data_IF_446549687448
#
_entry.id   IF_446549687448
#
_cell.length_a   1.000
_cell.length_b   1.000
_cell.length_c   1.000
_cell.angle_alpha   90.00
_cell.angle_beta   90.00
_cell.angle_gamma   90.00
#
_symmetry.space_group_name_H-M   'P 1'
#
loop_
_entity.id
_entity.type
_entity.pdbx_description
1 polymer ?
#
# COMPACT_ATOMS: atom_id res chain seq x y z
N UNK A 1 9.18 -35.11 -17.43
CA UNK A 1 8.68 -34.68 -15.92
C UNK A 1 8.62 -35.63 -15.32
N UNK A 2 7.32 -36.65 -15.53
CA UNK A 2 6.74 -37.60 -14.30
C UNK A 2 7.77 -38.04 -13.83
N UNK A 3 8.68 -38.93 -14.36
CA UNK A 3 9.48 -39.87 -14.24
C UNK A 3 9.92 -39.58 -12.94
N UNK A 4 10.54 -38.09 -13.51
CA UNK A 4 12.18 -37.25 -12.34
C UNK A 4 10.70 -37.11 -11.18
N UNK A 5 9.42 -36.72 -10.56
CA UNK A 5 8.67 -36.62 -9.79
C UNK A 5 9.05 -37.65 -9.03
N UNK A 6 8.24 -38.84 -9.80
CA UNK A 6 8.37 -40.57 -8.75
C UNK A 6 9.57 -40.88 -8.29
N UNK A 7 10.82 -40.73 -9.07
CA UNK A 7 12.41 -41.16 -8.49
C UNK A 7 12.35 -40.04 -7.36
N UNK A 8 11.93 -38.79 -7.49
CA UNK A 8 12.42 -37.90 -6.44
C UNK A 8 11.35 -38.13 -5.26
N UNK A 9 10.00 -38.66 -5.45
CA UNK A 9 8.86 -38.49 -4.45
C UNK A 9 9.85 -40.23 -3.78
N UNK A 10 10.10 -41.00 -4.15
CA UNK A 10 10.65 -42.32 -4.09
C UNK A 10 11.81 -42.35 -2.91
N UNK A 11 12.97 -41.31 -3.18
CA UNK A 11 14.17 -41.02 -2.48
C UNK A 11 13.61 -39.94 -1.24
N UNK A 12 13.08 -39.06 -1.54
CA UNK A 12 12.73 -38.34 -0.19
C UNK A 12 11.89 -38.95 0.54
N UNK A 13 11.02 -40.14 0.31
CA UNK A 13 10.01 -40.94 1.17
C UNK A 13 10.96 -41.98 1.77
N UNK A 14 11.76 -42.30 1.03
CA UNK A 14 12.74 -43.19 1.26
C UNK A 14 13.72 -42.48 2.49
N UNK A 15 14.42 -41.09 2.20
CA UNK A 15 15.25 -40.27 3.36
C UNK A 15 14.44 -40.23 4.27
N UNK A 16 13.02 -39.48 4.35
CA UNK A 16 12.29 -39.58 5.34
C UNK A 16 11.66 -40.57 6.65
N UNK A 17 11.95 -41.62 5.89
CA UNK A 17 11.53 -42.92 6.84
C UNK A 17 13.04 -42.84 7.84
N UNK A 18 14.23 -42.47 7.32
CA UNK A 18 14.97 -43.16 8.12
C UNK A 18 16.45 -42.14 7.38
N UNK A 19 16.52 -40.63 7.92
CA UNK A 19 16.91 -39.76 7.67
C UNK A 19 18.64 -39.78 8.15
N UNK A 20 19.94 -39.78 7.41
CA UNK A 20 21.21 -39.77 7.51
C UNK A 20 22.15 -38.17 7.04
N UNK A 21 22.62 -38.33 7.80
CA UNK A 21 23.64 -37.09 7.50
C UNK A 21 25.01 -37.32 6.66
N UNK A 22 24.10 -37.53 5.16
CA UNK A 22 24.51 -37.71 4.00
C UNK A 22 24.30 -37.32 2.42
N UNK A 23 25.53 -36.46 2.21
CA UNK A 23 25.13 -36.02 0.51
C UNK A 23 25.10 -37.02 -0.58
N UNK A 24 24.27 -36.45 -1.32
CA UNK A 24 24.01 -37.23 -2.78
C UNK A 24 25.63 -37.29 -3.34
N UNK A 25 25.96 -38.75 -3.57
CA UNK A 25 27.29 -38.86 -4.07
C UNK A 25 27.24 -38.19 -5.66
N UNK A 26 26.23 -37.71 -6.25
CA UNK A 26 25.76 -37.05 -7.61
C UNK A 26 25.64 -35.38 -7.30
N UNK A 27 26.71 -34.69 -7.66
CA UNK A 27 26.61 -33.23 -6.85
C UNK A 27 26.30 -32.54 -8.48
N UNK A 28 25.86 -32.87 -9.35
CA UNK A 28 26.04 -31.73 -10.73
C UNK A 28 25.11 -31.33 -10.59
N UNK A 29 24.99 -29.65 -11.27
CA UNK A 29 24.06 -28.80 -11.12
C UNK A 29 22.25 -29.37 -11.83
N UNK A 30 22.43 -29.75 -12.57
CA UNK A 30 21.47 -30.38 -13.68
C UNK A 30 20.72 -31.29 -12.73
N UNK A 31 21.08 -32.14 -12.09
CA UNK A 31 20.27 -33.18 -11.28
C UNK A 31 19.95 -32.64 -9.74
N UNK A 32 20.69 -31.53 -9.51
CA UNK A 32 20.04 -30.62 -7.97
C UNK A 32 18.61 -29.77 -8.65
N UNK A 33 19.14 -29.12 -9.74
CA UNK A 33 17.84 -28.43 -10.24
C UNK A 33 16.51 -29.28 -10.37
N UNK A 34 16.84 -30.58 -10.81
CA UNK A 34 15.69 -31.20 -10.98
C UNK A 34 14.90 -31.58 -10.46
N UNK A 35 15.93 -31.98 -8.99
CA UNK A 35 15.01 -32.51 -7.62
C UNK A 35 14.35 -31.25 -7.06
N UNK A 36 15.31 -29.88 -6.93
CA UNK A 36 14.21 -29.09 -6.48
C UNK A 36 13.30 -28.57 -6.87
N UNK A 37 13.40 -28.66 -8.38
CA UNK A 37 11.91 -28.43 -9.51
C UNK A 37 10.94 -29.44 -8.85
N UNK A 38 11.21 -30.79 -9.11
CA UNK A 38 10.71 -31.75 -8.85
C UNK A 38 9.67 -31.69 -7.28
N UNK A 39 10.43 -31.58 -6.05
CA UNK A 39 10.22 -31.55 -4.53
C UNK A 39 8.93 -29.88 -4.81
N UNK A 40 9.22 -28.74 -5.64
CA UNK A 40 8.03 -28.06 -5.96
C UNK A 40 7.11 -28.33 -6.12
N UNK A 41 7.09 -29.15 -7.18
CA UNK A 41 6.01 -30.16 -7.90
C UNK A 41 5.28 -30.65 -7.22
N UNK A 42 5.31 -31.06 -5.98
CA UNK A 42 4.85 -32.12 -4.97
C UNK A 42 4.42 -31.58 -4.43
N UNK A 43 5.42 -30.20 -3.50
CA UNK A 43 4.72 -29.62 -2.91
C UNK A 43 3.89 -28.25 -2.81
N UNK A 44 3.54 -27.85 -4.04
CA UNK A 44 2.38 -27.12 -4.95
C UNK A 44 0.95 -27.94 -4.12
N UNK A 45 0.69 -29.15 -4.96
CA UNK A 45 -0.79 -29.41 -4.79
C UNK A 45 -0.58 -30.15 -3.30
N UNK A 46 0.23 -30.21 -2.57
CA UNK A 46 -0.07 -30.58 -1.14
C UNK A 46 -0.12 -29.34 -0.30
N UNK A 47 0.45 -27.85 -0.69
CA UNK A 47 -0.30 -26.57 0.33
C UNK A 47 -1.54 -26.35 -0.35
N UNK A 48 -1.96 -26.44 -1.93
CA UNK A 48 -2.94 -26.40 -2.09
C UNK A 48 -4.18 -27.23 -1.22
N UNK A 49 -4.26 -28.29 -1.01
CA UNK A 49 -4.93 -29.13 0.13
C UNK A 49 -4.74 -28.66 1.38
N UNK A 50 -3.76 -28.50 2.28
CA UNK A 50 -3.69 -27.87 3.29
C UNK A 50 -4.39 -26.17 2.75
N UNK A 51 -4.08 -25.68 2.20
CA UNK A 51 -4.46 -24.29 2.10
C UNK A 51 -6.46 -24.50 1.88
N UNK A 52 -6.93 -25.26 1.61
CA UNK A 52 -8.41 -25.46 1.43
C UNK A 52 -8.88 -26.22 2.62
N UNK A 53 -8.18 -26.98 3.10
CA UNK A 53 -8.72 -27.61 4.47
C UNK A 53 -8.46 -26.13 5.97
N UNK A 54 -7.71 -25.85 5.45
CA UNK A 54 -7.48 -24.57 6.77
C UNK A 54 -8.79 -23.68 6.65
N UNK A 55 -8.92 -23.18 4.85
CA UNK A 55 -9.69 -22.51 4.71
C UNK A 55 -11.35 -22.94 5.55
N UNK A 56 -11.61 -24.24 4.84
CA UNK A 56 -12.86 -24.70 5.89
C UNK A 56 -12.89 -24.63 6.76
N UNK A 57 -12.01 -24.87 7.98
CA UNK A 57 -11.89 -24.64 9.17
C UNK A 57 -12.31 -23.37 9.95
N UNK A 58 -11.53 -21.78 8.95
CA UNK A 58 -12.16 -20.85 9.23
C UNK A 58 -13.42 -20.74 8.92
N UNK A 59 -14.07 -20.81 7.80
CA UNK A 59 -15.62 -20.89 7.20
C UNK A 59 -16.09 -20.89 8.16
N UNK A 60 -15.80 -22.34 8.78
CA UNK A 60 -16.87 -23.01 9.73
C UNK A 60 -16.55 -22.29 11.34
N UNK A 61 -15.74 -21.21 11.57
CA UNK A 61 -16.22 -20.31 12.25
C UNK A 61 -15.41 -20.85 13.67
N UNK A 62 -14.28 -22.00 13.56
CA UNK A 62 -13.09 -22.74 14.17
C UNK A 62 -12.32 -22.16 14.45
N UNK A 63 -11.76 -21.35 13.96
CA UNK A 63 -10.39 -20.49 13.67
C UNK A 63 -10.61 -19.35 13.22
N UNK A 64 -9.86 -17.96 13.68
CA UNK A 64 -9.53 -16.98 13.40
C UNK A 64 -7.99 -16.67 12.24
N UNK A 65 -8.02 -16.62 11.00
CA UNK A 65 -6.10 -16.78 10.98
C UNK A 65 -6.56 -15.18 10.67
N UNK A 66 -6.89 -13.80 11.38
CA UNK A 66 -5.97 -12.53 11.48
C UNK A 66 -6.19 -11.94 10.38
N UNK A 67 -6.70 -12.27 8.93
CA UNK A 67 -6.65 -11.54 7.67
C UNK A 67 -6.45 -9.94 7.63
N UNK A 68 -7.48 -9.37 8.46
CA UNK A 68 -7.78 -8.40 8.74
C UNK A 68 -6.20 -7.00 9.01
N UNK A 69 -5.76 -7.63 9.99
CA UNK A 69 -4.21 -7.24 10.49
C UNK A 69 -3.57 -7.08 9.47
N UNK A 70 -3.17 -8.55 9.32
CA UNK A 70 -1.88 -8.01 8.59
C UNK A 70 -2.11 -7.30 6.77
N UNK A 71 -3.33 -7.88 6.25
CA UNK A 71 -3.24 -6.61 4.87
C UNK A 71 -3.39 -5.54 5.26
N UNK A 72 -3.55 -4.67 6.34
CA UNK A 72 -3.90 -3.19 6.16
C UNK A 72 -2.04 -2.81 6.74
N UNK A 73 -1.27 -3.57 7.37
CA UNK A 73 0.06 -3.24 7.57
C UNK A 73 0.85 -3.37 6.33
N UNK A 74 0.28 -4.48 5.35
CA UNK A 74 1.22 -4.83 4.30
C UNK A 74 0.67 -3.87 3.37
N UNK A 75 -0.14 -3.48 3.07
CA UNK A 75 -1.16 -2.10 2.39
C UNK A 75 0.00 -1.24 2.06
N UNK A 76 0.92 -0.79 3.49
CA UNK A 76 1.35 0.71 3.79
C UNK A 76 2.68 0.69 2.90
N UNK A 77 3.11 -0.78 2.40
CA UNK A 77 4.29 -1.35 2.05
C UNK A 77 4.50 -1.57 0.59
N UNK A 78 5.46 -0.97 -0.68
CA UNK A 78 5.92 -1.16 -1.77
C UNK A 78 5.78 -2.78 -1.59
N UNK A 79 5.20 -3.48 -3.43
CA UNK A 79 4.73 -4.86 -3.26
C UNK A 79 6.23 -5.64 -3.22
N UNK A 80 7.11 -4.87 -3.97
CA UNK A 80 8.57 -5.36 -4.17
C UNK A 80 9.35 -5.63 -2.88
N UNK A 81 8.65 -4.60 -1.71
CA UNK A 81 9.84 -4.62 -0.70
C UNK A 81 8.78 -6.28 0.32
N UNK A 82 7.58 -6.04 0.17
CA UNK A 82 7.21 -7.43 0.62
C UNK A 82 7.88 -8.66 0.12
N UNK A 83 8.10 -8.68 -1.08
CA UNK A 83 8.42 -9.90 -1.66
C UNK A 83 9.96 -10.11 -1.39
N UNK A 84 10.85 -8.72 -1.81
CA UNK A 84 12.31 -8.78 -0.84
C UNK A 84 12.29 -9.49 0.20
N UNK A 85 11.61 -8.74 1.52
CA UNK A 85 11.57 -9.46 2.53
C UNK A 85 11.03 -10.98 2.89
N UNK A 86 10.06 -11.21 2.47
CA UNK A 86 9.06 -12.32 2.81
C UNK A 86 9.61 -13.63 1.90
N UNK A 87 10.13 -13.58 0.48
CA UNK A 87 10.63 -14.26 0.00
C UNK A 87 12.16 -14.78 0.40
N UNK A 88 13.08 -13.71 0.00
CA UNK A 88 14.45 -13.86 0.15
C UNK A 88 15.19 -13.86 1.40
N UNK A 89 14.84 -12.48 2.11
CA UNK A 89 15.68 -11.89 3.14
C UNK A 89 15.32 -12.83 4.45
N UNK A 90 14.45 -13.00 4.96
CA UNK A 90 13.32 -13.86 6.01
C UNK A 90 13.95 -15.30 5.86
N UNK A 91 13.15 -15.86 4.56
CA UNK A 91 13.78 -17.18 4.45
C UNK A 91 15.17 -18.00 4.35
N UNK A 92 16.17 -16.45 3.95
CA UNK A 92 17.58 -17.10 4.03
C UNK A 92 18.19 -17.00 5.84
N UNK A 93 17.60 -16.08 6.22
CA UNK A 93 17.68 -16.07 7.82
C UNK A 93 17.17 -17.78 8.60
N UNK A 94 15.94 -17.61 8.32
CA UNK A 94 15.54 -18.88 9.07
C UNK A 94 16.41 -20.00 8.59
N UNK A 95 16.31 -20.26 6.90
CA UNK A 95 17.63 -21.67 6.49
C UNK A 95 18.99 -21.34 7.37
N UNK A 96 19.44 -20.15 7.93
CA UNK A 96 20.32 -20.37 8.22
C UNK A 96 20.80 -20.81 9.85
N UNK A 97 19.33 -20.26 10.66
CA UNK A 97 18.76 -20.61 11.94
C UNK A 97 18.70 -22.25 12.21
N UNK A 98 17.52 -22.76 11.09
CA UNK A 98 17.19 -24.00 11.30
C UNK A 98 17.89 -25.21 11.04
N UNK A 99 18.56 -24.89 10.03
CA UNK A 99 19.40 -26.01 8.57
C UNK A 99 20.51 -26.04 8.69
N UNK A 100 21.65 -24.48 9.25
CA UNK A 100 22.66 -24.62 9.07
C UNK A 100 23.60 -25.94 9.59
N UNK A 101 22.89 -26.39 11.17
CA UNK A 101 23.33 -27.26 12.19
C UNK A 101 23.29 -28.59 11.41
N UNK A 102 22.35 -28.84 10.59
CA UNK A 102 21.95 -30.23 10.00
C UNK A 102 23.22 -30.98 9.59
N UNK A 103 24.05 -30.63 9.33
CA UNK A 103 25.20 -31.26 8.93
C UNK A 103 26.35 -30.99 9.78
N UNK A 104 27.14 -31.99 10.52
CA UNK A 104 27.82 -31.97 11.49
C UNK A 104 29.06 -31.00 10.82
N UNK A 105 29.47 -31.62 9.56
CA UNK A 105 31.16 -31.07 8.62
C UNK A 105 30.75 -29.04 8.61
N UNK A 106 29.40 -28.68 8.99
CA UNK A 106 29.04 -27.62 8.85
C UNK A 106 28.52 -26.73 10.00
N UNK A 107 28.90 -27.82 10.80
CA UNK A 107 28.27 -27.14 12.70
C UNK A 107 29.60 -26.58 13.08
N UNK A 108 29.47 -25.07 13.27
CA UNK A 108 30.36 -24.36 13.47
C UNK A 108 30.40 -24.56 15.18
N UNK A 109 29.81 -24.47 15.96
CA UNK A 109 29.60 -24.97 17.67
C UNK A 109 30.12 -26.19 17.48
N UNK A 110 29.86 -27.11 17.10
CA UNK A 110 30.84 -28.59 16.99
C UNK A 110 32.13 -28.27 16.54
N UNK A 111 32.43 -27.95 15.82
CA UNK A 111 34.12 -27.54 15.23
C UNK A 111 34.78 -26.93 16.22
N UNK A 112 34.06 -25.67 16.72
CA UNK A 112 34.77 -25.25 17.46
C UNK A 112 34.86 -25.60 18.94
N UNK A 113 34.11 -26.90 19.26
CA UNK A 113 34.28 -27.47 20.48
C UNK A 113 35.48 -28.82 20.31
N UNK A 114 35.87 -29.21 19.50
CA UNK A 114 36.67 -29.98 18.62
C UNK A 114 37.72 -29.32 18.29
N UNK A 115 38.09 -27.94 18.13
CA UNK A 115 38.87 -27.46 18.53
C UNK A 115 39.40 -26.87 19.56
N UNK A 116 38.84 -26.47 20.71
CA UNK A 116 39.17 -25.78 22.08
C UNK A 116 39.95 -27.64 22.33
N UNK A 117 39.17 -28.41 22.16
CA UNK A 117 39.42 -29.74 22.77
C UNK A 117 40.77 -30.49 22.53
N UNK A 118 41.45 -29.78 21.16
CA UNK A 118 42.82 -30.21 20.55
C UNK A 118 43.89 -29.31 21.29
N UNK A 119 44.00 -28.49 22.15
CA UNK A 119 44.19 -27.66 23.38
C UNK A 119 45.05 -29.21 24.02
N UNK A 120 44.11 -29.70 24.54
CA UNK A 120 44.59 -31.19 25.57
C UNK A 120 45.37 -32.18 24.79
N UNK A 121 45.85 -32.06 23.55
CA UNK A 121 46.42 -32.94 22.95
C UNK A 121 46.01 -33.78 21.78
N UNK A 122 45.99 -34.22 20.42
CA UNK A 122 45.86 -34.99 19.24
C UNK A 122 45.24 -35.87 19.53
N UNK A 123 45.58 -37.01 20.59
CA UNK A 123 44.55 -37.69 20.67
C UNK A 123 42.90 -37.80 21.51
N UNK A 124 43.42 -36.66 22.22
CA UNK A 124 41.62 -36.10 23.09
C UNK A 124 40.88 -35.57 21.64
N UNK A 125 41.73 -34.92 20.66
CA UNK A 125 40.55 -34.65 19.75
C UNK A 125 40.08 -35.15 18.54
N UNK A 126 40.76 -36.53 18.35
CA UNK A 126 40.23 -37.83 17.97
C UNK A 126 39.21 -38.62 18.55
N UNK A 127 39.35 -38.42 19.82
CA UNK A 127 38.40 -39.69 21.03
C UNK A 127 36.83 -38.24 20.95
N UNK A 128 37.37 -37.36 20.89
CA UNK A 128 36.08 -36.41 21.20
C UNK A 128 35.33 -36.18 19.33
N UNK A 129 36.17 -36.09 18.63
CA UNK A 129 35.49 -36.25 17.48
C UNK A 129 34.86 -37.27 17.16
N UNK A 130 35.38 -38.88 17.27
CA UNK A 130 35.15 -40.17 17.32
C UNK A 130 33.49 -39.95 17.90
N UNK A 131 33.30 -39.52 19.37
CA UNK A 131 32.53 -39.36 19.95
C UNK A 131 31.26 -38.66 19.63
N UNK A 132 31.61 -37.52 19.03
CA UNK A 132 30.85 -36.65 18.76
C UNK A 132 29.69 -37.33 17.37
N UNK A 133 30.88 -37.71 16.50
CA UNK A 133 30.38 -38.42 15.31
C UNK A 133 29.57 -39.40 15.64
N UNK A 134 29.72 -40.61 16.04
CA UNK A 134 28.69 -41.59 16.47
C UNK A 134 27.47 -40.79 17.51
N UNK A 135 27.99 -40.11 18.11
CA UNK A 135 26.63 -39.75 19.04
C UNK A 135 25.24 -38.66 17.93
N UNK A 136 26.31 -38.29 16.86
CA UNK A 136 25.22 -37.42 15.92
C UNK A 136 24.82 -38.63 15.15
N UNK A 137 26.04 -39.43 14.62
CA UNK A 137 24.69 -40.72 13.76
C UNK A 137 23.38 -41.73 14.52
N UNK A 138 23.93 -41.38 15.58
CA UNK A 138 22.77 -42.01 16.62
C UNK A 138 21.22 -41.21 16.35
N UNK A 139 21.37 -40.39 16.79
CA UNK A 139 20.12 -39.22 17.30
C UNK A 139 19.69 -38.19 16.23
N UNK A 140 20.68 -38.44 14.81
CA UNK A 140 20.52 -37.95 13.38
C UNK A 140 19.02 -37.63 13.26
N UNK A 141 18.09 -38.70 13.61
CA UNK A 141 16.67 -39.09 13.26
C UNK A 141 16.16 -37.78 14.11
N UNK A 142 16.26 -37.75 15.34
CA UNK A 142 15.71 -36.79 16.24
C UNK A 142 16.16 -35.36 16.00
N UNK A 143 17.46 -35.12 15.72
CA UNK A 143 17.75 -34.17 15.13
C UNK A 143 17.51 -33.67 14.04
N UNK A 144 17.19 -34.08 12.79
CA UNK A 144 16.82 -33.83 11.72
C UNK A 144 14.89 -33.42 11.51
N UNK A 145 14.24 -34.35 12.71
CA UNK A 145 13.11 -33.89 12.99
C UNK A 145 12.37 -32.79 13.97
N UNK A 146 13.41 -32.83 14.59
CA UNK A 146 12.98 -31.43 15.81
C UNK A 146 13.39 -30.25 14.72
N UNK A 147 14.43 -29.98 13.92
CA UNK A 147 14.53 -28.63 13.15
C UNK A 147 13.44 -28.42 12.55
N UNK A 148 12.61 -29.54 11.92
CA UNK A 148 11.35 -29.01 11.17
C UNK A 148 9.87 -29.12 11.87
N UNK A 149 10.21 -29.86 13.32
CA UNK A 149 9.20 -29.55 13.95
C UNK A 149 9.36 -27.76 14.56
N UNK A 150 10.64 -27.46 15.32
CA UNK A 150 10.76 -26.23 15.57
C UNK A 150 10.52 -24.74 14.59
N UNK A 151 10.52 -25.63 13.42
CA UNK A 151 10.61 -24.22 12.58
C UNK A 151 9.00 -23.89 12.51
N UNK A 152 8.42 -25.52 12.15
CA UNK A 152 6.68 -25.40 11.90
C UNK A 152 5.96 -24.60 13.24
N UNK A 153 6.47 -25.00 14.42
CA UNK A 153 5.76 -24.23 15.75
C UNK A 153 6.30 -22.88 15.93
N UNK A 154 7.16 -22.46 15.51
CA UNK A 154 7.62 -20.92 15.50
C UNK A 154 6.37 -20.08 14.64
N UNK A 155 5.68 -20.59 13.42
CA UNK A 155 4.79 -20.25 12.98
C UNK A 155 3.67 -20.06 13.55
N UNK A 156 3.16 -20.61 14.81
CA UNK A 156 1.75 -20.04 15.66
C UNK A 156 2.06 -18.53 15.43
N UNK A 157 2.84 -18.15 15.92
CA UNK A 157 2.97 -16.55 16.23
C UNK A 157 2.19 -15.92 14.83
N UNK A 158 2.00 -16.00 14.16
CA UNK A 158 1.07 -16.09 12.37
C UNK A 158 -0.28 -15.83 12.90
N UNK A 159 -0.60 -16.59 14.06
CA UNK A 159 -1.84 -16.74 14.36
C UNK A 159 -2.57 -15.92 15.42
N UNK A 160 -3.72 -15.42 15.53
CA UNK A 160 -4.35 -14.89 16.77
C UNK A 160 -4.86 -16.14 18.01
N UNK A 161 -4.53 -15.43 19.12
CA UNK A 161 -4.55 -16.49 19.84
C UNK A 161 -5.75 -16.56 20.85
N UNK A 162 -5.80 -18.03 20.44
CA UNK A 162 -7.50 -18.56 21.16
C UNK A 162 -7.34 -19.99 21.46
N UNK A 163 -7.83 -20.68 22.55
CA UNK A 163 -7.96 -21.94 23.41
C UNK A 163 -8.40 -23.03 22.19
N UNK A 164 -9.43 -22.43 20.87
CA UNK A 164 -10.08 -23.59 20.11
C UNK A 164 -8.52 -23.83 19.33
N UNK A 165 -7.79 -22.20 18.66
CA UNK A 165 -6.11 -22.67 17.98
C UNK A 165 -5.94 -23.95 18.48
N UNK A 166 -5.15 -24.04 19.78
CA UNK A 166 -4.19 -25.01 19.88
C UNK A 166 -4.96 -26.62 19.61
N UNK A 167 -5.97 -26.55 19.61
CA UNK A 167 -6.65 -27.86 19.21
C UNK A 167 -6.07 -28.17 17.59
N UNK A 168 -6.24 -27.01 16.70
CA UNK A 168 -5.53 -26.89 15.42
C UNK A 168 -4.41 -26.73 14.94
N UNK A 169 -3.44 -26.60 16.04
CA UNK A 169 -2.17 -26.71 16.18
C UNK A 169 -1.36 -27.26 14.76
N UNK A 170 -1.45 -28.34 14.84
CA UNK A 170 -1.04 -29.93 14.04
C UNK A 170 -1.33 -29.23 12.48
N UNK A 171 -2.48 -28.84 12.45
CA UNK A 171 -2.81 -28.74 10.93
C UNK A 171 -2.64 -27.01 10.72
N UNK A 172 -2.30 -26.35 11.65
CA UNK A 172 -1.61 -24.55 10.94
C UNK A 172 -0.26 -24.84 10.66
N UNK A 173 0.08 -25.56 11.69
CA UNK A 173 1.83 -25.29 11.22
C UNK A 173 2.12 -27.11 10.22
N UNK A 174 1.23 -27.85 9.60
CA UNK A 174 1.47 -28.26 8.67
C UNK A 174 2.22 -27.94 7.37
N UNK A 175 2.08 -26.69 6.68
CA UNK A 175 2.48 -26.32 5.92
C UNK A 175 3.88 -26.27 6.14
N UNK A 176 4.44 -25.55 6.76
CA UNK A 176 5.74 -25.33 7.64
C UNK A 176 6.55 -26.37 8.18
N UNK A 177 5.42 -27.56 8.71
CA UNK A 177 6.01 -28.34 8.97
C UNK A 177 6.85 -29.04 7.58
N UNK A 178 5.99 -29.54 6.75
CA UNK A 178 6.16 -30.13 5.28
C UNK A 178 7.22 -29.19 4.80
N UNK A 179 7.47 -27.84 4.37
CA UNK A 179 8.17 -27.10 3.82
C UNK A 179 9.72 -27.30 4.89
N UNK A 180 9.61 -27.49 5.93
CA UNK A 180 10.75 -28.37 6.57
C UNK A 180 11.39 -29.13 6.69
N UNK A 181 10.60 -30.32 6.20
CA UNK A 181 10.93 -31.65 6.11
C UNK A 181 12.08 -31.34 4.54
N UNK A 182 11.15 -30.97 3.46
CA UNK A 182 11.76 -31.01 2.08
C UNK A 182 12.95 -29.42 1.97
N UNK A 183 12.78 -28.46 2.75
CA UNK A 183 14.01 -27.97 2.50
C UNK A 183 15.44 -28.52 3.42
N UNK A 184 15.68 -29.15 4.64
CA UNK A 184 15.70 -30.33 4.86
C UNK A 184 16.60 -31.22 4.88
N UNK A 185 15.38 -32.11 3.72
CA UNK A 185 16.02 -33.25 2.69
C UNK A 185 17.19 -32.22 1.82
N UNK A 186 16.47 -31.14 1.11
CA UNK A 186 17.57 -30.61 -0.10
C UNK A 186 19.16 -30.42 0.91
N UNK A 187 19.13 -29.38 1.71
CA UNK A 187 19.89 -28.82 3.12
C UNK A 187 20.67 -30.49 2.96
N UNK A 188 20.23 -31.51 3.43
CA UNK A 188 21.47 -32.76 3.67
C UNK A 188 21.80 -33.49 2.28
N UNK A 189 20.92 -33.38 1.07
CA UNK A 189 21.51 -33.75 0.16
C UNK A 189 22.46 -33.17 -0.62
N UNK A 190 22.11 -32.03 -0.67
CA UNK A 190 22.43 -31.18 -1.99
C UNK A 190 23.21 -30.02 -1.37
N UNK A 191 23.02 -29.62 -0.43
CA UNK A 191 23.34 -28.13 0.32
C UNK A 191 22.59 -26.86 0.95
N UNK A 192 22.84 -26.16 1.87
CA UNK A 192 21.88 -25.39 2.36
C UNK A 192 21.53 -24.21 0.98
N UNK A 193 22.38 -23.91 0.24
CA UNK A 193 21.70 -23.20 -0.68
C UNK A 193 20.33 -23.53 -1.64
N UNK A 194 20.38 -24.74 -1.69
CA UNK A 194 18.97 -25.80 -2.14
C UNK A 194 17.78 -25.63 -1.43
N UNK A 195 18.05 -26.08 -0.21
CA UNK A 195 17.16 -25.45 0.73
C UNK A 195 16.42 -24.07 0.67
N UNK A 196 17.43 -22.87 0.74
CA UNK A 196 17.01 -21.70 0.32
C UNK A 196 16.54 -21.65 -1.01
N UNK A 197 16.65 -22.15 -1.98
CA UNK A 197 15.83 -21.83 -3.40
C UNK A 197 14.63 -22.65 -3.19
N UNK A 198 14.65 -24.09 -2.71
CA UNK A 198 13.54 -24.57 -2.38
C UNK A 198 12.30 -23.35 -1.61
N UNK A 199 12.82 -22.47 -0.49
CA UNK A 199 12.10 -21.69 0.48
C UNK A 199 11.60 -20.74 -0.26
N UNK A 200 12.54 -20.23 -0.97
CA UNK A 200 12.34 -19.04 -1.37
C UNK A 200 11.73 -18.86 -2.73
N UNK A 201 11.09 -20.02 -3.49
CA UNK A 201 10.70 -20.21 -4.66
C UNK A 201 9.08 -20.69 -3.83
N UNK A 202 8.92 -21.54 -3.00
CA UNK A 202 7.49 -21.66 -2.32
C UNK A 202 6.91 -20.26 -1.80
N UNK A 203 8.13 -19.48 -1.11
CA UNK A 203 7.36 -18.15 -0.81
C UNK A 203 7.06 -17.54 -1.65
N UNK A 204 7.66 -17.09 -2.88
CA UNK A 204 7.11 -16.47 -4.01
C UNK A 204 5.90 -16.49 -4.59
N UNK A 205 5.98 -18.01 -4.86
CA UNK A 205 4.43 -18.91 -5.27
C UNK A 205 3.29 -18.46 -4.67
N UNK A 206 3.44 -18.26 -3.20
CA UNK A 206 2.57 -18.39 -2.40
C UNK A 206 2.39 -16.63 -1.32
N UNK A 207 3.04 -15.96 -1.90
CA UNK A 207 2.86 -14.43 -1.20
C UNK A 207 2.92 -13.56 -3.01
N UNK A 208 3.28 -13.68 -3.60
CA UNK A 208 3.22 -13.45 -5.08
C UNK A 208 1.89 -13.40 -6.01
N UNK A 209 1.34 -14.60 -5.47
CA UNK A 209 0.01 -14.82 -5.89
C UNK A 209 -1.03 -13.69 -4.85
N UNK A 210 -1.40 -13.32 -4.24
CA UNK A 210 -1.81 -12.77 -3.44
C UNK A 210 -2.07 -11.38 -3.58
N UNK A 211 -0.30 -11.16 -3.53
CA UNK A 211 -0.05 -9.49 -3.90
C UNK A 211 -0.40 -9.12 -5.66
N UNK A 212 -0.27 -9.96 -6.54
CA UNK A 212 -0.67 -9.54 -7.67
C UNK A 212 -2.36 -9.51 -7.72
N UNK A 213 -3.29 -10.71 -6.57
CA UNK A 213 -4.83 -10.75 -6.85
C UNK A 213 -5.21 -8.91 -5.98
N UNK A 214 -4.33 -8.82 -4.85
CA UNK A 214 -4.64 -7.29 -4.32
C UNK A 214 -4.01 -6.30 -4.86
N UNK A 215 -3.17 -5.93 -5.98
CA UNK A 215 -2.61 -4.96 -6.66
C UNK A 215 -3.65 -4.77 -7.57
N UNK A 216 -4.52 -5.60 -8.56
CA UNK A 216 -6.05 -4.96 -8.78
C UNK A 216 -6.92 -4.00 -8.56
N UNK A 217 -7.55 -3.21 -9.48
CA UNK A 217 -8.75 -2.71 -8.51
C UNK A 217 -9.48 -3.69 -8.00
N UNK A 218 -9.91 -3.69 -6.15
CA UNK A 218 -11.14 -4.46 -5.92
C UNK A 218 -12.26 -3.91 -5.78
N UNK A 219 -12.71 -4.40 -6.33
CA UNK A 219 -14.77 -4.20 -6.14
C UNK A 219 -14.83 -3.64 -4.65
N UNK A 220 -15.20 -2.80 -4.50
CA UNK A 220 -16.22 -2.28 -3.09
C UNK A 220 -17.65 -2.13 -3.62
N UNK A 221 -17.98 -1.44 -4.35
CA UNK A 221 -19.48 -1.48 -4.93
C UNK A 221 -19.91 -2.11 -6.30
N UNK A 222 -20.76 -2.37 -6.35
CA UNK A 222 -21.54 -2.89 -7.67
C UNK A 222 -22.83 -2.41 -8.02
N UNK A 223 -23.58 -1.38 -7.83
CA UNK A 223 -25.04 -1.11 -8.48
C UNK A 223 -25.42 -1.40 -9.72
N UNK A 224 -25.92 -2.33 -10.21
CA UNK A 224 -27.03 -1.96 -11.55
C UNK A 224 -28.28 -2.34 -11.58
N UNK A 225 -28.97 -1.29 -11.41
CA UNK A 225 -30.42 -0.98 -11.31
C UNK A 225 -30.81 -0.56 -12.57
N UNK A 226 -32.57 -0.24 -12.51
CA UNK A 226 -33.02 0.56 -13.64
C UNK A 226 -32.97 2.27 -13.90
N UNK A 227 -32.43 2.93 -12.80
CA UNK A 227 -32.11 4.25 -12.86
C UNK A 227 -30.71 3.99 -12.92
N UNK A 228 -30.06 3.49 -12.57
CA UNK A 228 -28.76 3.52 -12.69
C UNK A 228 -27.60 2.41 -12.65
N UNK A 229 -26.26 2.55 -13.05
CA UNK A 229 -25.17 1.90 -12.77
C UNK A 229 -24.07 2.86 -12.44
N UNK A 230 -23.54 1.64 -11.07
CA UNK A 230 -22.18 2.47 -10.21
C UNK A 230 -21.44 1.64 -9.78
N UNK A 231 -20.11 1.46 -10.31
CA UNK A 231 -19.08 0.61 -9.54
C UNK A 231 -18.13 1.64 -9.46
N UNK A 232 -17.34 0.94 -7.48
CA UNK A 232 -16.61 1.84 -7.17
C UNK A 232 -15.82 0.60 -7.03
N UNK A 233 -14.37 0.58 -7.29
CA UNK A 233 -13.00 -0.29 -7.17
C UNK A 233 -12.12 0.82 -6.21
N UNK A 234 -11.78 0.24 -5.14
CA UNK A 234 -10.61 0.46 -4.12
C UNK A 234 -9.29 0.39 -5.40
N UNK A 235 -8.21 0.89 -5.63
CA UNK A 235 -6.85 0.94 -6.09
C UNK A 235 -6.02 0.14 -4.71
N UNK A 236 -5.77 -1.05 -5.05
CA UNK A 236 -4.10 -1.67 -4.43
C UNK A 236 -3.35 -0.47 -4.61
N UNK A 237 -2.06 -1.55 -4.01
CA UNK A 237 -0.65 -1.06 -4.42
C UNK A 237 -0.51 -0.54 -5.39
N UNK A 238 0.20 1.35 -5.50
CA UNK A 238 0.93 1.14 -6.92
C UNK A 238 0.62 2.52 -6.93
N UNK A 239 1.73 3.59 -7.39
CA UNK A 239 1.75 4.76 -8.23
C UNK A 239 1.49 4.55 -9.29
N UNK A 240 0.04 4.23 -9.74
CA UNK A 240 -0.40 4.96 -10.73
C UNK A 240 -0.38 6.32 -10.49
N UNK A 241 -0.14 7.20 -11.51
CA UNK A 241 -0.18 8.40 -11.93
C UNK A 241 -2.04 8.62 -12.11
N UNK A 242 -2.86 9.28 -11.55
CA UNK A 242 -4.76 9.85 -12.41
C UNK A 242 -4.54 9.67 -13.72
N UNK A 243 -4.89 8.78 -14.31
CA UNK A 243 -5.21 8.64 -15.26
C UNK A 243 -6.69 9.31 -15.56
N UNK A 244 -7.01 9.74 -16.42
CA UNK A 244 -8.47 10.36 -16.79
C UNK A 244 -9.68 10.92 -15.65
N UNK A 245 -10.26 11.76 -16.15
CA UNK A 245 -11.73 12.29 -15.75
C UNK A 245 -12.65 13.13 -16.55
N UNK A 246 -13.87 12.32 -16.71
CA UNK A 246 -14.68 12.27 -17.36
C UNK A 246 -15.58 12.98 -16.91
N UNK A 247 -16.64 13.66 -17.05
CA UNK A 247 -17.86 14.13 -16.61
C UNK A 247 -18.69 14.46 -17.92
N UNK A 248 -19.46 13.68 -18.18
CA UNK A 248 -20.58 14.12 -19.48
C UNK A 248 -21.99 14.08 -18.48
N UNK A 249 -23.18 14.75 -18.77
CA UNK A 249 -24.53 14.59 -18.33
C UNK A 249 -24.90 13.58 -17.91
N UNK A 250 -24.79 12.32 -18.37
CA UNK A 250 -25.00 11.06 -18.02
C UNK A 250 -24.09 9.60 -17.68
N UNK A 251 -23.31 10.43 -17.39
CA UNK A 251 -21.76 9.13 -17.43
C UNK A 251 -21.10 10.50 -16.50
N UNK A 252 -20.38 9.38 -15.32
CA UNK A 252 -19.09 10.19 -14.79
C UNK A 252 -18.06 8.66 -14.68
N UNK A 253 -17.02 9.38 -15.31
CA UNK A 253 -15.85 8.53 -14.88
C UNK A 253 -14.51 8.85 -14.87
N UNK A 254 -14.20 8.11 -13.69
CA UNK A 254 -12.78 8.36 -12.87
C UNK A 254 -12.08 7.23 -12.87
N UNK A 255 -10.97 7.25 -13.36
CA UNK A 255 -9.83 6.27 -12.88
C UNK A 255 -8.51 7.10 -11.97
N UNK A 256 -8.37 5.53 -10.86
CA UNK A 256 -7.15 6.66 -10.41
C UNK A 256 -7.48 7.69 -9.94
N UNK A 257 -8.39 8.43 -8.87
CA UNK A 257 -8.60 9.69 -8.16
C UNK A 257 -8.31 9.28 -6.75
N UNK A 258 -8.11 10.12 -5.78
CA UNK A 258 -7.98 10.05 -4.52
C UNK A 258 -9.29 10.82 -4.23
N UNK A 259 -9.91 10.13 -3.17
CA UNK A 259 -11.38 10.09 -2.38
C UNK A 259 -11.23 12.04 -1.86
N UNK A 260 -10.45 12.33 -1.85
CA UNK A 260 -10.67 14.07 -1.24
C UNK A 260 -11.27 14.26 -2.71
N UNK A 261 -9.89 14.05 -3.53
CA UNK A 261 -10.24 14.94 -5.27
C UNK A 261 -11.15 14.98 -5.75
N UNK A 262 -12.22 13.50 -6.00
CA UNK A 262 -13.09 12.90 -6.12
C UNK A 262 -14.46 13.45 -5.47
N UNK A 263 -14.38 13.97 -3.99
CA UNK A 263 -15.47 14.07 -3.37
C UNK A 263 -15.61 15.85 -3.40
N UNK A 264 -14.33 16.39 -3.43
CA UNK A 264 -13.93 17.92 -4.12
C UNK A 264 -14.47 18.25 -5.40
N UNK A 265 -14.97 17.37 -6.74
CA UNK A 265 -15.24 17.33 -7.57
C UNK A 265 -16.90 17.42 -7.27
N UNK A 266 -17.57 16.40 -7.08
CA UNK A 266 -18.50 16.49 -6.55
C UNK A 266 -19.19 17.07 -5.88
N UNK A 267 -18.47 17.97 -4.83
CA UNK A 267 -19.11 18.55 -4.25
C UNK A 267 -18.82 20.35 -4.61
N UNK A 268 -18.19 20.23 -5.82
CA UNK A 268 -17.65 21.83 -6.59
C UNK A 268 -17.20 22.50 -5.74
N UNK A 269 -16.28 21.88 -5.03
CA UNK A 269 -15.42 22.66 -3.80
C UNK A 269 -13.73 22.65 -4.03
N UNK A 270 -13.17 23.90 -3.45
CA UNK A 270 -11.86 23.42 -3.99
C UNK A 270 -11.34 22.45 -2.34
N UNK A 271 -10.19 21.64 -2.30
CA UNK A 271 -9.83 20.57 -2.18
C UNK A 271 -9.42 21.05 -0.11
N UNK A 272 -8.59 22.35 -0.64
CA UNK A 272 -8.45 23.04 0.77
C UNK A 272 -9.38 23.60 1.78
N UNK A 273 -11.04 23.07 1.02
CA UNK A 273 -11.86 23.41 2.14
C UNK A 273 -12.41 22.37 2.66
N UNK A 274 -11.92 21.19 2.26
CA UNK A 274 -12.76 19.90 2.59
C UNK A 274 -11.61 19.11 3.66
N UNK A 275 -11.94 18.90 4.85
CA UNK A 275 -11.53 17.95 5.80
C UNK A 275 -11.66 16.99 6.28
N UNK A 276 -10.17 15.65 6.09
CA UNK A 276 -10.91 14.13 6.38
C UNK A 276 -10.78 14.17 7.97
N UNK A 277 -11.53 13.00 8.41
CA UNK A 277 -10.92 12.67 9.70
C UNK A 277 -11.76 11.26 9.50
N UNK A 278 -10.70 10.25 10.14
CA UNK A 278 -9.12 10.67 9.53
C UNK A 278 -8.57 11.04 8.49
N UNK A 279 -7.32 11.73 8.11
CA UNK A 279 -6.79 12.07 7.33
C UNK A 279 -6.47 10.91 6.40
N UNK A 280 -6.10 10.11 6.66
CA UNK A 280 -5.25 8.65 5.82
C UNK A 280 -6.49 8.32 5.08
N UNK A 281 -7.40 8.58 5.32
CA UNK A 281 -8.45 7.93 4.03
C UNK A 281 -8.96 9.17 2.87
N UNK A 282 -8.07 10.14 2.79
CA UNK A 282 -7.90 11.32 1.54
C UNK A 282 -7.25 10.69 0.50
N UNK A 283 -6.18 10.19 0.92
CA UNK A 283 -5.32 9.61 -0.12
C UNK A 283 -5.42 8.12 -0.45
N UNK A 284 -6.65 7.61 0.05
CA UNK A 284 -6.72 6.22 -0.54
C UNK A 284 -7.55 6.55 -2.43
N UNK A 285 -6.84 5.98 -2.95
CA UNK A 285 -7.39 5.93 -4.70
C UNK A 285 -8.44 5.20 -5.22
N UNK A 286 -9.66 5.50 -6.08
CA UNK A 286 -10.24 4.21 -6.35
C UNK A 286 -10.48 4.97 -7.87
N UNK A 287 -10.99 3.99 -8.58
CA UNK A 287 -11.75 4.19 -9.76
C UNK A 287 -13.43 4.32 -9.57
N UNK A 288 -14.40 5.25 -10.22
CA UNK A 288 -15.34 5.51 -9.98
C UNK A 288 -16.51 5.39 -11.97
N UNK A 289 -17.02 4.47 -11.60
CA UNK A 289 -18.00 4.58 -13.28
C UNK A 289 -19.64 4.62 -13.02
N UNK A 290 -19.85 5.85 -13.23
CA UNK A 290 -21.08 6.16 -13.17
C UNK A 290 -22.22 6.34 -14.42
N UNK A 291 -23.30 5.70 -14.57
CA UNK A 291 -24.21 6.20 -15.93
C UNK A 291 -25.57 6.30 -15.53
N UNK A 292 -26.07 7.34 -15.20
CA UNK A 292 -27.64 7.00 -15.02
C UNK A 292 -28.55 7.03 -16.46
N UNK A 293 -29.68 6.37 -16.21
CA UNK A 293 -31.05 6.03 -17.25
C UNK A 293 -31.87 6.83 -16.74
N UNK A 294 -32.04 7.83 -15.76
CA UNK A 294 -32.58 8.49 -14.96
C UNK A 294 -31.83 10.59 -15.00
N UNK A 295 -32.99 11.39 -14.37
CA UNK A 295 -32.48 12.93 -14.39
C UNK A 295 -30.50 12.72 -14.26
N UNK A 296 -30.15 13.13 -15.31
CA UNK A 296 -28.98 13.76 -14.79
C UNK A 296 -28.30 15.05 -14.24
N UNK A 297 -29.48 15.51 -13.75
CA UNK A 297 -28.82 16.70 -12.63
C UNK A 297 -28.75 15.98 -11.33
N UNK A 298 -29.11 14.71 -10.81
CA UNK A 298 -29.37 13.93 -9.59
C UNK A 298 -27.94 12.86 -9.47
N UNK A 299 -27.04 13.18 -10.23
CA UNK A 299 -26.11 12.22 -10.78
C UNK A 299 -25.03 12.50 -9.54
N UNK A 300 -24.49 13.73 -8.97
CA UNK A 300 -23.89 13.89 -8.00
C UNK A 300 -24.08 13.55 -6.87
N UNK A 301 -25.48 13.68 -6.93
CA UNK A 301 -25.95 13.59 -4.98
C UNK A 301 -26.17 12.10 -5.05
N UNK A 302 -26.43 11.36 -5.91
CA UNK A 302 -26.70 9.51 -5.96
C UNK A 302 -25.19 9.30 -6.16
N UNK A 303 -24.28 9.95 -6.26
CA UNK A 303 -22.94 8.86 -6.23
C UNK A 303 -22.75 9.62 -4.60
N UNK A 304 -22.45 10.66 -4.15
CA UNK A 304 -22.18 11.01 -3.12
C UNK A 304 -22.97 10.19 -1.88
N UNK A 305 -24.15 9.76 -1.98
CA UNK A 305 -25.22 9.43 -1.00
C UNK A 305 -24.28 7.79 -0.93
N UNK A 306 -24.12 6.83 -2.82
CA UNK A 306 -23.51 5.28 -2.09
C UNK A 306 -21.86 5.50 -1.56
N UNK A 307 -20.90 6.89 -1.97
CA UNK A 307 -19.70 6.69 -1.31
C UNK A 307 -20.30 6.74 -0.15
N UNK A 308 -21.02 7.34 0.53
CA UNK A 308 -20.79 7.77 2.54
C UNK A 308 -21.76 6.19 2.58
N UNK A 309 -22.79 5.64 2.11
CA UNK A 309 -22.74 4.14 2.21
C UNK A 309 -21.88 3.24 2.55
N UNK A 310 -21.00 3.11 1.40
CA UNK A 310 -19.83 2.13 1.29
C UNK A 310 -18.65 2.31 1.68
N UNK A 311 -18.31 3.62 2.13
CA UNK A 311 -17.13 3.95 3.09
C UNK A 311 -18.04 4.21 4.47
N UNK A 312 -18.48 4.67 4.46
CA UNK A 312 -19.28 4.75 6.09
C UNK A 312 -18.78 6.00 6.61
N UNK A 313 -18.59 7.29 5.57
CA UNK A 313 -18.87 8.61 6.40
C UNK A 313 -19.88 9.43 6.13
N UNK A 314 -20.40 10.49 6.77
CA UNK A 314 -20.68 11.31 6.95
C UNK A 314 -20.37 12.81 6.37
N UNK A 315 -21.21 13.36 6.08
CA UNK A 315 -20.63 15.21 5.52
C UNK A 315 -21.48 15.99 6.42
N UNK A 316 -20.29 16.95 7.23
CA UNK A 316 -20.93 18.29 7.66
C UNK A 316 -20.19 19.31 7.23
N UNK A 317 -21.11 20.67 7.36
CA UNK A 317 -20.80 22.08 6.55
C UNK A 317 -20.88 22.36 7.69
N UNK A 318 -19.47 23.40 7.82
CA UNK A 318 -19.74 24.34 9.23
C UNK A 318 -18.99 26.17 7.90
N UNK A 319 -19.56 26.74 8.34
CA UNK A 319 -19.34 28.35 8.14
C UNK A 319 -17.93 28.77 8.84
N UNK A 320 -16.80 29.14 8.37
CA UNK A 320 -15.94 29.66 8.76
C UNK A 320 -15.57 31.16 8.02
N UNK A 321 -15.75 31.92 9.24
CA UNK A 321 -15.45 33.08 9.26
C UNK A 321 -14.05 33.50 8.44
N UNK A 322 -13.65 34.05 7.31
CA UNK A 322 -11.93 33.82 6.68
C UNK A 322 -12.16 35.79 6.05
N UNK A 323 -11.07 36.26 6.36
CA UNK A 323 -10.69 37.45 6.48
C UNK A 323 -11.00 37.49 4.84
N UNK A 324 -11.04 38.19 4.60
CA UNK A 324 -11.08 39.00 2.84
C UNK A 324 -11.35 40.24 2.65
N UNK A 325 -10.72 40.97 1.91
CA UNK A 325 -10.78 42.45 0.87
C UNK A 325 -11.24 42.70 0.09
N UNK A 326 -12.05 43.41 0.03
CA UNK A 326 -13.24 44.30 -1.12
C UNK A 326 -12.20 45.63 -1.52
N UNK A 327 -12.60 44.78 -2.79
CA UNK A 327 -12.11 45.86 -3.64
C UNK A 327 -13.19 47.07 -3.68
N UNK A 328 -12.69 48.66 -3.70
CA UNK A 328 -13.85 49.70 -3.67
C UNK A 328 -13.06 50.72 -4.32
N UNK A 329 -13.78 51.63 -4.96
CA UNK A 329 -13.45 52.67 -5.40
C UNK A 329 -13.41 53.93 -4.21
N UNK A 330 -12.58 54.69 -4.20
CA UNK A 330 -12.16 55.64 -2.79
C UNK A 330 -12.13 57.04 -3.70
N UNK A 331 -12.06 57.38 -5.22
CA UNK A 331 -11.83 58.29 -5.89
C UNK A 331 -12.22 57.99 -7.36
N UNK A 332 -12.99 58.39 -7.80
CA UNK A 332 -13.16 58.05 -9.42
C UNK A 332 -12.70 59.22 -9.63
N UNK A 333 -12.69 60.08 -9.71
CA UNK A 333 -11.57 61.53 -11.09
C UNK A 333 -9.91 60.45 -11.02
N UNK A 334 -9.48 60.38 -9.83
CA UNK A 334 -8.19 59.73 -9.98
C UNK A 334 -8.48 58.48 -10.75
N UNK A 335 -9.41 57.15 -10.72
CA UNK A 335 -8.87 56.37 -11.09
C UNK A 335 -9.67 56.24 -12.86
N UNK A 336 -10.76 57.62 -13.42
CA UNK A 336 -10.69 57.90 -14.78
C UNK A 336 -9.20 58.12 -15.33
N UNK A 337 -8.54 58.67 -14.75
CA UNK A 337 -7.16 59.13 -15.71
C UNK A 337 -6.55 57.82 -16.18
N UNK A 338 -7.10 56.55 -15.45
CA UNK A 338 -6.09 55.64 -15.84
C UNK A 338 -7.34 54.33 -16.97
N UNK A 339 -8.34 55.12 -17.24
CA UNK A 339 -9.10 54.60 -18.59
C UNK A 339 -8.43 54.31 -19.38
N UNK A 340 -8.64 53.08 -20.29
CA UNK A 340 -8.39 52.22 -21.26
C UNK A 340 -8.95 52.83 -22.45
N UNK A 341 -8.51 53.60 -23.69
CA UNK A 341 -9.28 53.92 -24.85
C UNK A 341 -9.00 52.48 -25.91
N UNK A 342 -8.89 51.88 -25.61
CA UNK A 342 -8.27 50.34 -26.55
C UNK A 342 -9.03 49.72 -26.60
N UNK A 343 -9.27 49.08 -27.62
CA UNK A 343 -10.59 48.19 -28.59
C UNK A 343 -10.13 46.57 -28.58
N UNK A 344 -8.43 46.58 -28.01
CA UNK A 344 -7.65 45.62 -28.48
C UNK A 344 -8.12 44.47 -27.02
N UNK A 345 -7.89 43.22 -26.85
CA UNK A 345 -7.95 42.70 -26.26
C UNK A 345 -7.12 43.05 -24.51
N UNK A 346 -7.65 42.52 -23.77
CA UNK A 346 -6.99 42.40 -22.04
C UNK A 346 -5.62 41.41 -22.46
N UNK A 347 -4.66 42.34 -21.96
CA UNK A 347 -3.26 41.70 -21.11
C UNK A 347 -2.85 41.82 -19.95
N UNK A 348 -2.45 40.78 -19.41
CA UNK A 348 -1.60 40.67 -18.18
C UNK A 348 -0.10 39.89 -18.68
N UNK A 349 0.58 40.66 -17.76
CA UNK A 349 1.92 40.56 -17.65
C UNK A 349 2.25 40.45 -15.86
N UNK A 350 2.89 39.26 -15.91
CA UNK A 350 3.60 39.40 -14.18
C UNK A 350 4.69 38.97 -14.09
N UNK A 351 5.04 39.56 -13.60
CA UNK A 351 7.01 39.36 -13.42
C UNK A 351 7.62 39.31 -12.06
N UNK A 352 8.96 39.03 -12.02
CA UNK A 352 9.09 39.00 -10.26
C UNK A 352 9.12 40.59 -9.92
N UNK A 353 9.15 41.54 -10.59
CA UNK A 353 9.30 43.06 -10.20
C UNK A 353 7.46 43.65 -10.18
N UNK A 354 7.73 43.43 -11.30
CA UNK A 354 5.82 44.44 -11.65
C UNK A 354 4.97 43.34 -12.08
N UNK A 355 3.74 43.89 -11.86
CA UNK A 355 2.27 43.64 -12.49
C UNK A 355 2.05 44.27 -13.53
N UNK A 356 1.15 43.96 -14.65
CA UNK A 356 1.18 45.17 -16.03
C UNK A 356 -0.24 44.73 -16.15
N UNK A 357 -1.70 45.44 -16.55
CA UNK A 357 -2.22 44.57 -16.82
C UNK A 357 -3.22 46.02 -18.19
N UNK A 358 -3.19 45.75 -19.62
CA UNK A 358 -3.51 46.50 -20.32
C UNK A 358 -4.66 46.37 -20.44
N UNK A 359 -6.00 47.41 -20.52
CA UNK A 359 -6.93 47.27 -21.13
C UNK A 359 -8.43 46.02 -20.19
N UNK A 360 -7.91 46.09 -18.86
CA UNK A 360 -8.40 44.88 -18.20
C UNK A 360 -9.88 45.82 -17.45
N UNK A 361 -10.16 44.76 -17.40
CA UNK A 361 -11.91 44.47 -15.69
C UNK A 361 -11.02 44.64 -14.47
N UNK A 362 -12.14 44.92 -13.22
CA UNK A 362 -12.14 45.03 -12.21
C UNK A 362 -11.89 43.03 -11.80
N UNK A 363 -12.56 42.55 -12.47
CA UNK A 363 -12.69 41.06 -11.99
C UNK A 363 -10.78 40.65 -12.25
N UNK A 364 -10.56 40.97 -13.71
CA UNK A 364 -9.08 40.42 -13.84
C UNK A 364 -8.05 41.37 -12.91
N UNK A 365 -8.05 41.97 -12.37
CA UNK A 365 -7.23 42.79 -11.74
C UNK A 365 -7.10 42.39 -10.56
N UNK A 366 -8.56 41.75 -9.68
CA UNK A 366 -8.88 41.10 -8.52
C UNK A 366 -8.41 39.96 -8.89
N UNK A 367 -8.10 38.91 -9.98
CA UNK A 367 -7.67 37.70 -10.03
C UNK A 367 -6.12 37.69 -10.39
N UNK A 368 -5.20 39.04 -10.57
CA UNK A 368 -4.11 38.88 -10.83
C UNK A 368 -3.25 39.23 -9.58
N UNK A 369 -4.15 40.22 -8.53
CA UNK A 369 -3.80 40.51 -7.61
C UNK A 369 -3.67 39.02 -6.44
N UNK A 370 -4.81 38.44 -6.33
CA UNK A 370 -5.14 37.04 -5.65
C UNK A 370 -4.08 36.14 -5.96
N UNK A 371 -3.78 35.66 -6.75
CA UNK A 371 -2.54 35.11 -7.42
C UNK A 371 -1.50 35.54 -7.70
N UNK A 372 -0.70 36.90 -7.41
CA UNK A 372 0.38 37.53 -7.12
C UNK A 372 0.27 37.75 -5.91
N UNK A 373 -0.52 37.77 -4.89
CA UNK A 373 -0.40 37.68 -2.96
C UNK A 373 -0.85 37.09 -2.35
N UNK A 374 -1.36 35.36 -2.37
CA UNK A 374 -2.06 34.95 -1.80
C UNK A 374 -3.14 35.39 -0.86
N UNK A 375 -3.73 36.55 -0.81
CA UNK A 375 -5.30 37.38 -0.83
C UNK A 375 -6.21 36.52 -1.03
N UNK A 376 -7.26 36.79 -0.39
CA UNK A 376 -8.36 36.49 -1.09
C UNK A 376 -9.78 38.08 -1.11
N UNK A 377 -9.41 38.62 -2.35
CA UNK A 377 -9.87 39.87 -2.45
C UNK A 377 -11.03 39.85 -3.54
N UNK A 378 -12.16 40.53 -3.37
CA UNK A 378 -13.13 40.49 -3.83
C UNK A 378 -13.32 41.83 -4.77
N UNK A 379 -14.02 42.24 -5.82
CA UNK A 379 -15.30 43.13 -6.10
C UNK A 379 -16.08 43.01 -6.35
N UNK A 380 -16.81 44.32 -6.06
CA UNK A 380 -18.80 44.15 -6.44
C UNK A 380 -18.40 45.51 -7.31
N UNK A 381 -17.37 45.90 -8.23
CA UNK A 381 -17.50 46.92 -8.77
C UNK A 381 -18.05 46.70 -10.05
N UNK A 382 -19.02 47.27 -10.88
CA UNK A 382 -19.37 46.41 -12.62
C UNK A 382 -19.42 47.85 -13.18
N UNK A 383 -18.00 48.16 -13.64
CA UNK A 383 -18.20 49.64 -14.66
C UNK A 383 -18.00 49.04 -15.84
N UNK A 384 -18.59 49.19 -17.13
CA UNK A 384 -18.15 48.91 -18.35
C UNK A 384 -16.65 49.17 -18.66
N UNK A 385 -16.17 50.44 -18.14
CA UNK A 385 -14.81 50.76 -18.51
C UNK A 385 -14.13 49.66 -18.41
N UNK A 386 -12.75 50.01 -19.07
CA UNK A 386 -11.13 49.06 -18.90
C UNK A 386 -10.25 50.05 -18.41
N UNK A 387 -9.08 49.20 -17.46
CA UNK A 387 -8.03 50.76 -17.05
C UNK A 387 -6.95 49.77 -17.45
N UNK A 388 -5.62 50.32 -17.54
CA UNK A 388 -4.18 49.90 -17.58
C UNK A 388 -3.95 50.30 -16.27
N UNK A 389 -3.01 49.14 -15.48
CA UNK A 389 -2.89 49.20 -14.25
C UNK A 389 -0.98 48.97 -14.42
N UNK A 390 -0.20 49.49 -13.86
CA UNK A 390 1.31 49.13 -13.60
C UNK A 390 1.53 49.29 -12.19
N UNK A 391 1.71 47.98 -11.65
CA UNK A 391 1.50 47.77 -9.94
C UNK A 391 3.12 47.38 -9.86
N UNK A 392 3.97 48.11 -9.06
CA UNK A 392 5.77 47.03 -8.31
C UNK A 392 5.17 46.38 -7.27
N UNK A 393 5.64 44.97 -7.88
CA UNK A 393 5.27 43.83 -6.68
C UNK A 393 6.04 43.87 -5.48
N UNK A 394 5.79 44.72 -4.70
CA UNK A 394 6.35 44.80 -3.10
C UNK A 394 5.58 43.61 -1.85
N UNK A 395 5.49 44.65 -0.98
CA UNK A 395 4.58 43.64 0.79
C UNK A 395 3.06 44.53 0.19
N UNK A 396 2.23 43.51 0.84
CA UNK A 396 1.03 43.76 0.35
C UNK A 396 0.23 45.08 0.93
N UNK A 397 0.85 45.61 1.85
CA UNK A 397 0.47 46.94 2.54
C UNK A 397 0.95 48.07 1.48
N UNK A 398 2.27 47.69 1.37
CA UNK A 398 2.51 48.72 0.02
C UNK A 398 1.89 48.79 -1.02
N UNK A 399 1.20 48.04 -1.99
CA UNK A 399 0.38 47.67 -2.85
C UNK A 399 -1.13 48.65 -2.56
N UNK A 400 -1.36 48.11 -1.31
CA UNK A 400 -2.79 49.44 -0.68
C UNK A 400 -2.52 50.28 -1.04
N UNK A 401 -1.01 50.73 -0.04
CA UNK A 401 -1.30 52.21 -0.41
C UNK A 401 -1.09 52.35 -2.30
N UNK A 402 -0.24 52.03 -2.57
CA UNK A 402 -0.03 52.20 -4.24
C UNK A 402 -1.89 51.97 -5.01
N UNK A 403 -2.45 51.32 -4.74
CA UNK A 403 -3.73 51.39 -5.07
C UNK A 403 -4.73 52.74 -4.35
N UNK A 404 -4.75 53.04 -3.45
CA UNK A 404 -5.44 54.19 -3.12
C UNK A 404 -4.45 55.56 -3.53
N UNK A 405 -3.23 55.80 -3.54
CA UNK A 405 -2.60 57.01 -3.97
C UNK A 405 -2.06 56.80 -5.49
N UNK A 406 -2.30 55.64 -6.33
CA UNK A 406 -2.01 56.30 -7.94
C UNK A 406 -3.46 56.04 -8.42
N UNK A 407 -4.17 54.75 -7.94
CA UNK A 407 -5.39 54.66 -8.72
C UNK A 407 -6.82 54.42 -8.48
N UNK A 408 -6.91 55.78 -7.00
CA UNK A 408 -8.61 55.58 -6.41
C UNK A 408 -8.69 54.77 -5.77
N UNK A 409 -8.50 53.64 -5.62
CA UNK A 409 -8.79 51.92 -4.78
C UNK A 409 -8.60 51.77 -3.93
N UNK A 410 -9.29 51.46 -3.00
CA UNK A 410 -9.26 50.74 -1.70
C UNK A 410 -9.45 49.60 -1.49
N UNK A 411 -8.37 48.72 -0.82
CA UNK A 411 -8.63 47.14 -0.37
C UNK A 411 -9.33 47.41 1.08
N UNK A 412 -10.19 47.37 1.35
CA UNK A 412 -11.03 47.31 2.81
C UNK A 412 -11.29 45.91 3.38
N UNK A 413 -10.76 45.76 4.53
CA UNK A 413 -10.76 43.93 5.12
C UNK A 413 -12.25 43.72 5.74
N UNK A 414 -13.02 42.93 5.26
CA UNK A 414 -14.25 42.27 5.99
C UNK A 414 -14.05 40.99 6.37
N UNK A 415 -14.74 40.22 7.01
CA UNK A 415 -15.10 38.94 6.38
C UNK A 415 -16.05 38.17 6.01
N UNK A 416 -15.76 36.82 5.26
CA UNK A 416 -17.00 36.38 4.30
C UNK A 416 -16.98 34.88 5.27
N UNK A 417 -18.01 34.37 5.49
CA UNK A 417 -18.69 33.01 5.69
C UNK A 417 -18.37 32.11 4.43
N UNK A 418 -16.82 31.08 4.64
CA UNK A 418 -17.02 30.13 3.72
C UNK A 418 -17.84 28.81 4.27
N UNK A 419 -18.11 28.53 3.32
CA UNK A 419 -18.92 26.74 3.82
C UNK A 419 -17.29 25.88 3.35
N UNK A 420 -17.22 25.32 5.19
CA UNK A 420 -15.90 24.43 5.09
C UNK A 420 -16.65 23.29 5.07
N UNK A 421 -16.16 21.81 4.33
CA UNK A 421 -17.04 20.51 4.56
C UNK A 421 -15.78 19.85 5.43
N UNK A 422 -16.58 18.79 6.48
CA UNK A 422 -15.79 18.17 6.92
C UNK A 422 -16.50 16.77 6.79
N UNK A 423 -15.60 15.73 6.52
CA UNK A 423 -15.98 14.36 6.30
C UNK A 423 -15.49 13.51 7.49
N UNK A 424 -16.46 12.89 7.99
CA UNK A 424 -16.10 11.94 9.41
C UNK A 424 -16.54 10.68 8.91
N UNK A 425 -15.49 9.63 9.08
CA UNK A 425 -15.54 8.58 9.31
C UNK A 425 -16.26 7.87 10.37
N UNK A 426 -17.21 7.18 10.46
CA UNK A 426 -17.52 6.19 11.92
C UNK A 426 -16.98 5.16 11.55
N UNK A 427 -15.97 5.17 13.24
CA UNK A 427 -15.16 4.16 13.33
C UNK A 427 -16.02 3.18 13.50
N UNK A 428 -15.42 2.01 13.19
CA UNK A 428 -16.51 0.75 13.56
C UNK A 428 -16.02 0.89 14.97
N UNK A 429 -16.94 0.38 15.64
CA UNK A 429 -17.02 0.12 17.32
C UNK A 429 -16.25 -1.59 16.67
N UNK A 430 -15.61 -1.61 17.29
CA UNK A 430 -15.11 -2.89 17.79
C UNK A 430 -15.76 -3.11 18.99
N UNK A 431 -17.22 -3.62 18.83
CA UNK A 431 -17.96 -4.15 19.61
C UNK A 431 -16.81 -5.32 20.66
N UNK A 432 -16.22 -4.75 21.59
CA UNK A 432 -15.23 -5.20 22.67
C UNK A 432 -16.35 -6.52 23.15
N UNK A 433 -16.00 -7.41 22.81
CA UNK A 433 -16.35 -8.90 23.89
C UNK A 433 -15.13 -10.04 23.22
#
# INVERSE_FOLDING_TARGET
MIKSIKDTWNDLSGFLRNPKDEQDSIQKLGLKSKRLFSILAIDIPLMVILMVVIYAVERAGLIDLGGHKISKQLQLLPPWLIILFGAFIIPFIEELIFRLYLRLKQNYPARLFILITSITGKKNKENIKTYIESKWQAYYKGIFYLSALIFALVHIVNFKYSITLLIFVPILVAPQLILGLFTGYLRVKYGLIWGFYLHALHNLIFLAIPLVFMSGPLEKLNISNDKYKLKIEEIGFGKLDSKFSSFTKDSVFFENIKLKTLISKLLDKKEKLIEFNPDEKSNQKINLTFKTYSDPLKSKQIILNELQNAYGFTITKDNILRENWKLQISDTTLLMQHKSDSSNSSTTTVSSKEIKLENADFNQLVHTLNSSYDKYILTEIDLPNKFNFKLQKNEFDKLMDLLGREYGLLLKMSRIEIEHVKIDFKEKKTNGT
#
